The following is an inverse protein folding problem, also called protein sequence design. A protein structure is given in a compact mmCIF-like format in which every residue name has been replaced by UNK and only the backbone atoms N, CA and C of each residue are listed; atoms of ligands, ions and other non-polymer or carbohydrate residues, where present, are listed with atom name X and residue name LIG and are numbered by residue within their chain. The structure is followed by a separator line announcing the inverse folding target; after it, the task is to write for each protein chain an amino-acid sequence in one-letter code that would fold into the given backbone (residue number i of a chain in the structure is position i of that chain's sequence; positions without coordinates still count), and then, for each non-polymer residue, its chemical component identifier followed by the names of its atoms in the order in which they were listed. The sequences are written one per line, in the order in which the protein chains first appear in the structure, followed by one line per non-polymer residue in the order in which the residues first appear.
data_IF_574163783424
#
_entry.id   IF_574163783424
#
_cell.length_a   1.000
_cell.length_b   1.000
_cell.length_c   1.000
_cell.angle_alpha   90.00
_cell.angle_beta   90.00
_cell.angle_gamma   90.00
#
_symmetry.space_group_name_H-M   'P 1'
#
loop_
_entity.id
_entity.type
_entity.pdbx_description
1 polymer ?
#
# COMPACT_ATOMS: atom_id res chain seq x y z
N UNK A 1 8.93 -27.29 -8.27
CA UNK A 1 9.74 -25.99 -7.79
C UNK A 1 8.68 -24.68 -8.52
N UNK A 2 8.48 -25.09 -9.43
CA UNK A 2 7.49 -23.42 -9.81
C UNK A 2 5.88 -23.22 -9.36
N UNK A 3 5.20 -24.68 -8.88
CA UNK A 3 4.26 -24.14 -8.45
C UNK A 3 4.44 -24.03 -7.08
N UNK A 4 5.21 -24.11 -6.17
CA UNK A 4 5.04 -23.64 -4.81
C UNK A 4 5.28 -21.80 -5.42
N UNK A 5 6.19 -21.31 -6.31
CA UNK A 5 6.11 -19.86 -6.63
C UNK A 5 4.73 -19.42 -7.24
N UNK A 6 3.63 -19.53 -7.49
CA UNK A 6 2.31 -19.40 -8.02
C UNK A 6 1.38 -19.22 -6.69
N UNK A 7 1.49 -20.94 -6.13
CA UNK A 7 0.88 -20.64 -4.83
C UNK A 7 1.32 -19.31 -3.62
N UNK A 8 2.43 -19.11 -3.53
CA UNK A 8 2.99 -18.20 -2.49
C UNK A 8 2.44 -16.62 -3.52
N UNK A 9 2.61 -16.02 -4.78
CA UNK A 9 2.03 -15.00 -5.03
C UNK A 9 0.59 -15.00 -5.30
N UNK A 10 -0.34 -15.93 -5.48
CA UNK A 10 -1.68 -16.02 -4.89
C UNK A 10 -1.84 -15.50 -3.43
N UNK A 11 -1.00 -16.35 -2.80
CA UNK A 11 -1.40 -15.67 -1.27
C UNK A 11 -0.60 -14.64 -1.14
N UNK A 12 0.43 -13.91 -1.69
CA UNK A 12 0.86 -12.40 -1.41
C UNK A 12 -0.11 -11.58 -2.15
N UNK A 13 -1.02 -12.08 -3.01
CA UNK A 13 -1.81 -10.83 -3.35
C UNK A 13 -3.37 -10.80 -2.72
N UNK A 14 -3.68 -12.33 -1.86
CA UNK A 14 -4.65 -11.85 -1.39
C UNK A 14 -4.76 -11.01 0.05
N UNK A 15 -3.36 -11.72 0.65
CA UNK A 15 -2.63 -10.91 1.80
C UNK A 15 -2.56 -9.45 1.67
N UNK A 16 -1.91 -9.12 0.38
CA UNK A 16 -2.08 -7.67 0.27
C UNK A 16 -3.29 -6.55 0.10
N UNK A 17 -4.16 -7.63 -0.63
CA UNK A 17 -5.94 -7.29 -1.03
C UNK A 17 -6.26 -7.25 0.16
N UNK A 18 -6.31 -7.54 1.32
CA UNK A 18 -7.14 -7.57 2.42
C UNK A 18 -6.33 -6.44 3.56
N UNK A 19 -5.04 -6.53 3.26
CA UNK A 19 -4.14 -4.73 3.55
C UNK A 19 -4.67 -4.10 3.25
N UNK A 20 -4.81 -3.62 1.89
CA UNK A 20 -5.85 -2.60 0.91
C UNK A 20 -6.86 -2.30 1.54
N UNK A 21 -7.66 -3.33 1.31
CA UNK A 21 -9.26 -3.06 1.85
C UNK A 21 -9.51 -2.44 3.47
N UNK A 22 -8.42 -3.15 4.01
CA UNK A 22 -9.00 -2.43 5.56
C UNK A 22 -7.54 -0.98 5.69
N UNK A 23 -6.83 -0.59 4.79
CA UNK A 23 -5.87 0.54 5.18
C UNK A 23 -5.87 1.65 4.32
N UNK A 24 -6.53 1.65 3.26
CA UNK A 24 -6.43 2.38 1.72
C UNK A 24 -7.52 3.89 2.11
N UNK A 25 -8.24 4.09 2.64
CA UNK A 25 -9.00 4.77 3.63
C UNK A 25 -8.50 5.82 3.99
N UNK A 26 -7.82 4.87 5.20
CA UNK A 26 -6.79 5.89 6.13
C UNK A 26 -5.66 6.54 5.50
N UNK A 27 -4.90 5.57 4.57
CA UNK A 27 -3.77 6.00 4.03
C UNK A 27 -4.33 7.48 2.66
N UNK A 28 -5.11 6.97 2.21
CA UNK A 28 -5.54 7.84 1.18
C UNK A 28 -6.15 9.51 1.64
N UNK A 29 -6.83 9.36 3.17
CA UNK A 29 -7.03 10.53 3.85
C UNK A 29 -5.61 10.99 4.52
N UNK A 30 -4.88 10.77 5.07
CA UNK A 30 -3.28 10.84 4.98
C UNK A 30 -2.45 11.76 3.86
N UNK A 31 -2.51 10.64 2.42
CA UNK A 31 -2.05 11.27 1.17
C UNK A 31 -3.10 12.86 0.93
N UNK A 32 -4.40 13.03 1.22
CA UNK A 32 -4.99 13.64 0.80
C UNK A 32 -4.62 15.14 1.92
N UNK A 33 -4.15 15.13 2.83
CA UNK A 33 -3.58 16.25 4.26
C UNK A 33 -2.32 16.79 3.49
N UNK A 34 -1.38 15.75 3.25
CA UNK A 34 -0.13 16.28 2.73
C UNK A 34 0.11 16.43 1.21
N UNK A 35 -1.32 16.67 0.03
CA UNK A 35 -1.30 17.39 -0.56
C UNK A 35 -1.89 18.33 -0.67
N UNK A 36 -2.42 18.67 0.32
CA UNK A 36 -3.68 20.17 1.01
C UNK A 36 -4.46 20.54 -0.75
N UNK A 37 -5.03 18.94 -0.81
CA UNK A 37 -6.17 18.53 -1.80
C UNK A 37 -7.94 18.68 -1.07
N UNK A 38 -8.94 18.82 -1.32
CA UNK A 38 -9.75 18.27 -0.86
C UNK A 38 -10.10 17.17 -1.14
N UNK A 39 -11.15 16.16 0.15
CA UNK A 39 -10.94 14.93 -0.29
C UNK A 39 -12.03 14.36 -1.17
N UNK A 40 -12.99 15.18 -1.65
CA UNK A 40 -13.44 14.64 -2.86
C UNK A 40 -12.97 15.23 -4.12
N UNK A 41 -11.84 16.09 -4.10
CA UNK A 41 -10.86 16.13 -5.76
C UNK A 41 -9.68 15.82 -4.87
N UNK A 42 -8.81 14.99 -5.29
CA UNK A 42 -7.28 15.05 -4.59
C UNK A 42 -6.73 14.04 -5.62
N UNK A 43 -6.66 14.27 -7.37
CA UNK A 43 -5.92 13.55 -7.61
C UNK A 43 -4.51 13.05 -7.60
N UNK A 44 -3.80 14.60 -6.54
CA UNK A 44 -2.73 14.10 -6.42
C UNK A 44 -1.89 12.93 -5.40
N UNK A 45 -3.32 13.03 -4.16
CA UNK A 45 -3.36 12.18 -3.26
C UNK A 45 -3.43 10.54 -3.98
N UNK A 46 -4.16 10.78 -4.54
CA UNK A 46 -4.43 9.10 -5.13
C UNK A 46 -3.42 8.61 -5.96
N UNK A 47 -2.40 9.54 -6.73
CA UNK A 47 -1.21 9.43 -7.57
C UNK A 47 0.05 9.10 -6.15
N UNK A 48 -0.05 9.73 -5.02
CA UNK A 48 0.99 9.53 -4.13
C UNK A 48 0.68 8.10 -3.59
N UNK A 49 -0.64 7.73 -3.32
CA UNK A 49 -1.47 6.51 -2.39
C UNK A 49 -0.59 5.42 -3.06
N UNK A 50 -1.24 5.42 -4.47
CA UNK A 50 -0.91 4.72 -5.59
C UNK A 50 0.62 4.54 -5.64
N UNK A 51 1.47 4.99 -5.60
CA UNK A 51 2.79 4.86 -5.62
C UNK A 51 3.31 4.27 -4.38
N UNK A 52 2.87 4.82 -3.10
CA UNK A 52 3.51 4.29 -1.66
C UNK A 52 3.16 2.88 -1.57
N UNK A 53 1.61 2.45 -2.31
CA UNK A 53 0.90 1.14 -2.42
C UNK A 53 1.81 0.09 -3.09
N UNK A 54 2.61 0.53 -4.33
CA UNK A 54 2.97 -0.22 -5.17
C UNK A 54 4.60 -0.48 -4.79
N UNK A 55 5.15 0.39 -3.72
CA UNK A 55 5.96 0.38 -3.25
C UNK A 55 6.18 -0.82 -2.10
N UNK A 56 4.96 -0.82 -1.15
CA UNK A 56 4.84 -1.68 -0.62
C UNK A 56 4.60 -2.97 -0.94
N UNK A 57 3.86 -3.15 -1.95
CA UNK A 57 3.92 -4.43 -2.58
C UNK A 57 4.97 -4.96 -3.08
N UNK A 58 5.89 -4.34 -3.40
CA UNK A 58 7.07 -4.81 -3.71
C UNK A 58 7.66 -5.47 -2.73
N UNK A 59 8.20 -4.29 -1.63
CA UNK A 59 8.49 -4.89 -1.09
C UNK A 59 8.13 -6.38 0.09
N UNK A 60 6.66 -6.75 -0.11
CA UNK A 60 5.73 -7.64 0.96
C UNK A 60 6.21 -8.38 1.47
N UNK A 61 7.43 -9.35 -0.06
CA UNK A 61 7.82 -10.59 0.48
C UNK A 61 8.98 -10.67 1.82
N UNK A 62 9.10 -9.38 1.87
CA UNK A 62 10.51 -8.54 2.61
C UNK A 62 10.07 -8.34 3.80
N UNK A 63 8.80 -7.64 4.59
CA UNK A 63 8.24 -7.62 5.28
C UNK A 63 8.34 -8.93 6.51
N UNK A 64 9.57 -9.22 7.06
CA UNK A 64 10.16 -9.86 8.06
C UNK A 64 9.26 -9.03 9.89
N UNK A 65 8.18 -9.54 9.75
CA UNK A 65 7.30 -8.96 10.99
C UNK A 65 7.30 -6.93 11.03
N UNK A 66 7.90 -6.17 9.91
CA UNK A 66 7.62 -4.95 9.87
C UNK A 66 6.10 -4.70 9.36
N UNK A 67 5.31 -4.04 10.35
CA UNK A 67 4.19 -3.68 10.08
C UNK A 67 3.45 -2.91 8.73
N UNK A 68 3.11 -3.63 7.40
CA UNK A 68 2.95 -2.81 6.41
C UNK A 68 2.24 -1.51 6.57
N UNK A 69 1.36 -1.38 7.32
CA UNK A 69 0.92 -0.09 7.83
C UNK A 69 1.46 1.26 7.86
N UNK A 70 2.36 1.18 8.72
CA UNK A 70 3.99 2.10 8.98
C UNK A 70 4.77 2.34 7.50
N UNK A 71 5.17 0.77 7.07
CA UNK A 71 6.11 1.22 5.68
C UNK A 71 5.31 1.77 4.79
N UNK A 72 3.67 1.76 4.55
CA UNK A 72 3.11 2.58 3.55
C UNK A 72 3.11 3.87 3.94
N UNK A 73 2.59 4.45 5.15
CA UNK A 73 2.89 5.24 5.86
C UNK A 73 4.52 6.34 5.25
N UNK A 74 5.48 5.95 5.79
CA UNK A 74 6.80 6.30 5.27
C UNK A 74 6.98 6.02 3.77
N UNK A 75 6.45 5.62 2.82
CA UNK A 75 6.15 5.54 1.70
C UNK A 75 5.62 7.15 1.30
N UNK A 76 4.63 7.36 1.96
CA UNK A 76 3.89 9.03 1.56
C UNK A 76 4.64 9.79 2.16
N UNK A 77 5.61 9.47 2.91
CA UNK A 77 6.02 11.16 3.66
C UNK A 77 8.02 11.24 3.06
N UNK A 78 7.96 10.33 2.21
CA UNK A 78 9.41 10.19 1.46
C UNK A 78 9.69 10.89 0.01
#
# INVERSE_FOLDING_TARGET
MRERHVLQGERRDREFAAFVAGAAGRLLHAATLLTAEAPDDNPRARRLLTHALAHTYAAWDRLRGEDPYDLARRQLAA
#
